data_IF_755090545821
#
_entry.id   IF_755090545821
#
_cell.length_a   1.000
_cell.length_b   1.000
_cell.length_c   1.000
_cell.angle_alpha   90.00
_cell.angle_beta   90.00
_cell.angle_gamma   90.00
#
_symmetry.space_group_name_H-M   'P 1'
#
loop_
_entity.id
_entity.type
_entity.pdbx_description
1 polymer ?
#
# COMPACT_ATOMS: atom_id res chain seq x y z
N UNK A 1 6.61 12.10 -9.42
CA UNK A 1 5.26 11.07 -9.58
C UNK A 1 4.01 11.47 -9.98
N UNK A 2 3.41 11.15 -11.33
CA UNK A 2 1.69 11.73 -10.52
C UNK A 2 1.30 10.80 -10.88
N UNK A 3 0.27 10.80 -9.82
CA UNK A 3 -0.22 9.76 -9.54
C UNK A 3 -1.76 9.94 -10.00
N UNK A 4 -1.49 9.00 -11.46
CA UNK A 4 -3.00 8.65 -11.81
C UNK A 4 -4.32 8.09 -11.17
N UNK A 5 -5.46 8.38 -11.66
CA UNK A 5 -6.94 8.33 -11.01
C UNK A 5 -6.79 6.65 -11.11
N UNK A 6 -6.31 5.15 -12.24
CA UNK A 6 -6.77 4.16 -12.01
C UNK A 6 -4.93 3.78 -12.05
N UNK A 7 -5.01 2.55 -11.68
CA UNK A 7 -3.35 1.54 -12.18
C UNK A 7 -1.90 2.25 -11.42
N UNK A 8 -2.66 2.60 -9.95
CA UNK A 8 -1.92 2.94 -9.11
C UNK A 8 -1.74 1.83 -7.74
N UNK A 9 -0.73 0.62 -7.20
CA UNK A 9 -0.35 0.43 -6.47
C UNK A 9 0.27 0.36 -5.46
N UNK A 10 -0.27 0.45 -3.88
CA UNK A 10 0.36 0.98 -2.93
C UNK A 10 1.06 -0.63 -2.54
N UNK A 11 2.31 -0.41 -2.07
CA UNK A 11 2.91 -1.75 -1.24
C UNK A 11 3.16 -1.23 -0.04
N UNK A 12 2.30 -2.15 0.86
CA UNK A 12 2.32 -1.63 2.49
C UNK A 12 3.32 -3.04 3.49
N UNK A 13 4.58 -3.17 2.89
CA UNK A 13 5.37 -4.36 3.20
C UNK A 13 5.36 -5.27 2.84
N UNK A 14 4.30 -6.69 3.17
CA UNK A 14 4.48 -8.07 2.59
C UNK A 14 2.82 -7.17 1.81
N UNK A 15 2.16 -6.59 2.06
CA UNK A 15 0.77 -6.32 1.50
C UNK A 15 0.74 -5.34 -0.06
N UNK A 16 -0.04 -5.84 -0.27
CA UNK A 16 -0.48 -4.92 -1.82
C UNK A 16 -1.81 -4.85 -2.37
N UNK A 17 -1.93 -3.14 -2.23
CA UNK A 17 -3.26 -2.70 -2.42
C UNK A 17 -3.38 -1.98 -3.36
N UNK A 18 -3.92 -2.57 -4.13
CA UNK A 18 -4.48 -2.37 -5.95
C UNK A 18 -5.65 -1.39 -6.10
N UNK A 19 -5.55 -0.70 -7.32
CA UNK A 19 -6.44 0.28 -7.46
C UNK A 19 -6.70 1.34 -6.82
N UNK A 20 -5.57 1.91 -6.54
CA UNK A 20 -6.16 2.90 -5.15
C UNK A 20 -5.65 4.15 -6.27
N UNK A 21 -6.77 4.74 -6.03
CA UNK A 21 -7.51 5.90 -6.95
C UNK A 21 -7.32 7.51 -6.06
N UNK A 22 -6.72 7.96 -6.91
CA UNK A 22 -5.95 9.40 -6.58
C UNK A 22 -7.25 9.96 -5.76
N UNK A 23 -7.49 10.42 -4.30
CA UNK A 23 -8.40 11.35 -3.52
C UNK A 23 -8.94 12.51 -4.61
N UNK A 24 -9.25 12.73 -6.14
CA UNK A 24 -9.86 13.85 -6.64
C UNK A 24 -8.70 15.05 -6.40
N UNK A 25 -7.41 15.09 -5.60
CA UNK A 25 -6.43 16.16 -5.29
C UNK A 25 -5.47 15.72 -6.11
N UNK A 26 -4.50 16.06 -7.08
CA UNK A 26 -3.43 15.76 -7.80
C UNK A 26 -2.36 15.64 -6.83
N UNK A 27 -1.65 14.29 -6.64
CA UNK A 27 -0.07 14.38 -5.55
C UNK A 27 -0.99 13.35 -4.37
N UNK A 28 -2.23 13.24 -3.97
CA UNK A 28 -2.28 12.67 -2.90
C UNK A 28 -3.37 11.63 -2.98
N UNK A 29 -3.22 10.31 -1.75
CA UNK A 29 -3.65 9.01 -2.22
C UNK A 29 -3.73 8.62 -0.48
N UNK A 30 -5.08 8.21 -0.44
CA UNK A 30 -5.52 7.81 0.92
C UNK A 30 -6.08 5.84 0.46
N UNK A 31 -5.66 5.41 1.43
CA UNK A 31 -5.87 3.52 1.62
C UNK A 31 -5.67 3.31 3.27
N UNK A 32 -6.37 2.61 3.67
CA UNK A 32 -7.10 2.23 4.97
C UNK A 32 -5.48 1.42 5.05
N UNK A 33 -5.22 1.53 6.26
CA UNK A 33 -4.14 0.71 6.90
C UNK A 33 -4.05 -0.90 6.95
N UNK A 34 -3.21 -1.49 6.29
CA UNK A 34 -4.10 -3.20 6.42
C UNK A 34 -4.03 -3.68 7.99
N UNK A 35 -5.05 -4.60 7.94
CA UNK A 35 -5.27 -5.54 9.41
C UNK A 35 -4.71 -6.49 8.90
N UNK A 36 -4.47 -7.34 8.04
CA UNK A 36 -4.14 -8.16 7.30
C UNK A 36 -2.96 -8.73 6.64
N UNK A 37 -2.07 -9.42 6.80
CA UNK A 37 -1.47 -10.10 5.27
C UNK A 37 -2.09 -11.20 5.29
N UNK A 38 -2.49 -10.90 4.03
CA UNK A 38 -3.01 -12.18 2.82
C UNK A 38 -2.35 -13.09 2.71
N UNK A 39 -2.47 -14.34 2.61
CA UNK A 39 -1.64 -15.31 2.37
C UNK A 39 -2.05 -16.03 1.31
N UNK A 40 -1.28 -16.71 0.59
CA UNK A 40 -1.53 -17.06 -0.85
C UNK A 40 -2.44 -18.54 -0.36
N UNK A 41 -3.54 -19.09 -1.18
CA UNK A 41 -4.16 -20.20 -1.51
C UNK A 41 -5.58 -20.43 -0.65
N UNK A 42 -5.44 -21.61 0.03
CA UNK A 42 -6.18 -22.12 0.94
C UNK A 42 -5.78 -21.48 3.01
N UNK A 43 -4.67 -21.06 2.89
CA UNK A 43 -4.21 -20.32 3.90
C UNK A 43 -4.90 -19.25 4.83
N UNK A 44 -5.54 -19.55 5.72
CA UNK A 44 -6.22 -18.55 6.74
C UNK A 44 -5.53 -16.96 6.57
N UNK A 45 -5.81 -15.39 6.31
CA UNK A 45 -5.15 -14.56 6.34
C UNK A 45 -4.29 -14.12 7.96
N UNK A 46 -3.24 -13.63 7.86
CA UNK A 46 -2.66 -13.35 9.01
C UNK A 46 -2.52 -12.02 9.54
N UNK A 47 -2.84 -11.70 10.61
CA UNK A 47 -2.67 -10.14 11.53
C UNK A 47 -0.97 -9.78 11.54
N UNK A 48 -1.03 -8.00 10.47
CA UNK A 48 0.02 -7.62 11.07
C UNK A 48 0.52 -7.16 12.25
N UNK A 49 1.51 -7.56 12.25
CA UNK A 49 2.60 -7.56 13.90
C UNK A 49 2.49 -6.31 13.91
N UNK A 50 2.48 -5.42 14.96
CA UNK A 50 3.31 -3.80 15.41
C UNK A 50 4.87 -3.78 14.90
N UNK A 51 5.38 -3.09 13.89
CA UNK A 51 6.92 -2.88 13.39
C UNK A 51 6.82 -1.83 12.37
N UNK A 52 8.16 -1.67 11.51
CA UNK A 52 7.66 -1.12 10.85
C UNK A 52 8.09 -1.20 9.12
N UNK A 53 6.89 -0.80 8.45
CA UNK A 53 6.72 -1.31 7.22
C UNK A 53 7.63 -0.26 6.31
N UNK A 54 7.75 -0.76 5.37
CA UNK A 54 8.31 0.03 3.75
C UNK A 54 6.88 0.44 3.41
N UNK A 55 6.84 1.83 2.73
CA UNK A 55 5.23 1.54 1.92
C UNK A 55 5.91 2.80 0.86
N UNK A 56 5.56 2.03 -0.33
CA UNK A 56 5.74 2.66 -1.53
C UNK A 56 4.51 2.61 -2.51
N UNK A 57 4.66 3.55 -3.85
CA UNK A 57 3.70 3.05 -4.86
C UNK A 57 4.09 3.04 -5.90
N UNK A 58 3.61 2.20 -7.05
CA UNK A 58 3.95 1.49 -8.14
C UNK A 58 3.31 2.11 -9.10
N UNK A 59 3.30 2.69 -10.43
CA UNK A 59 2.55 2.94 -11.44
C UNK A 59 2.69 2.90 -12.68
N UNK A 60 1.90 3.14 -13.68
CA UNK A 60 2.70 3.28 -15.00
C UNK A 60 3.89 3.26 -15.16
N UNK A 61 4.41 4.90 -14.50
CA UNK A 61 5.29 5.63 -14.83
C UNK A 61 6.66 5.67 -13.58
N UNK A 62 6.54 4.30 -13.01
CA UNK A 62 7.40 3.74 -12.60
C UNK A 62 6.94 3.58 -10.66
N UNK A 63 8.09 3.41 -9.92
CA UNK A 63 8.46 3.60 -8.31
C UNK A 63 8.27 4.91 -7.40
N UNK A 64 7.71 4.85 -6.27
CA UNK A 64 7.99 6.02 -5.79
C UNK A 64 9.45 6.16 -5.08
N UNK A 65 9.51 7.35 -4.36
CA UNK A 65 10.42 6.98 -2.95
C UNK A 65 9.65 6.33 -1.63
N UNK A 66 10.56 5.60 -0.85
CA UNK A 66 9.83 5.10 0.41
C UNK A 66 9.79 5.60 1.16
N UNK A 67 8.84 5.60 1.86
CA UNK A 67 8.49 5.98 3.55
C UNK A 67 8.68 5.14 4.40
N UNK A 68 8.55 4.93 5.71
CA UNK A 68 8.89 4.26 6.25
C UNK A 68 7.62 4.34 7.73
N UNK A 69 7.02 3.34 7.64
CA UNK A 69 5.43 3.63 8.74
C UNK A 69 5.79 2.55 9.62
N UNK A 70 5.62 3.46 10.71
CA UNK A 70 5.76 2.54 12.16
C UNK A 70 4.41 2.28 12.45
N UNK A 71 3.76 0.84 12.38
CA UNK A 71 2.43 0.54 13.06
C UNK A 71 2.62 -0.13 14.35
N UNK A 72 1.77 1.04 14.70
CA UNK A 72 1.45 0.32 16.63
C UNK A 72 0.36 -0.35 16.87
N UNK A 73 0.50 -0.59 18.38
CA UNK A 73 -0.68 -1.56 18.67
C UNK A 73 -1.76 -0.78 18.69
#
# INVERSE_FOLDING_TARGET
MNITTTGTTVHFGPVTISDVSANGVQGFLSFDVPKLMPSGGEVPPMVLQPGDYNVYVTNANGTSNTLTFTLTR
#
